data_IF_713380896615
#
_entry.id   IF_713380896615
#
_cell.length_a   1.000
_cell.length_b   1.000
_cell.length_c   1.000
_cell.angle_alpha   90.00
_cell.angle_beta   90.00
_cell.angle_gamma   90.00
#
_symmetry.space_group_name_H-M   'P 1'
#
loop_
_entity.id
_entity.type
_entity.pdbx_description
1 polymer ?
#
# COMPACT_ATOMS: atom_id res chain seq x y z
N UNK A 1 1.42 33.56 56.63
CA UNK A 1 1.21 32.12 55.58
C UNK A 1 2.34 32.48 54.05
N UNK A 2 3.47 32.28 54.41
CA UNK A 2 4.35 32.51 53.14
C UNK A 2 4.24 31.39 52.01
N UNK A 3 3.78 32.26 51.17
CA UNK A 3 3.18 31.60 49.69
C UNK A 3 4.90 31.35 49.02
N UNK A 4 5.61 30.10 49.43
CA UNK A 4 7.12 30.07 48.58
C UNK A 4 6.54 30.11 47.17
N UNK A 5 7.15 30.92 46.14
CA UNK A 5 6.82 30.89 45.00
C UNK A 5 7.55 30.16 43.83
N UNK A 6 7.70 29.53 43.17
CA UNK A 6 7.90 28.28 42.68
C UNK A 6 9.45 28.88 41.92
N UNK A 7 10.39 28.57 42.76
CA UNK A 7 11.78 29.64 41.54
C UNK A 7 11.95 29.24 40.31
N UNK A 8 12.29 29.88 39.22
CA UNK A 8 11.90 30.27 38.35
C UNK A 8 12.64 29.25 37.65
N UNK A 9 14.18 28.83 38.28
CA UNK A 9 14.81 27.52 38.16
C UNK A 9 14.25 26.10 38.04
N UNK A 10 13.01 26.15 38.82
CA UNK A 10 12.44 24.74 39.12
C UNK A 10 11.11 24.68 37.89
N UNK A 11 10.84 25.82 37.48
CA UNK A 11 9.98 25.73 36.28
C UNK A 11 10.85 26.07 34.81
N UNK A 12 11.81 26.54 34.80
CA UNK A 12 12.68 25.89 33.57
C UNK A 12 13.35 24.64 33.57
N UNK A 13 13.40 24.06 34.60
CA UNK A 13 14.60 22.66 35.19
C UNK A 13 12.97 21.56 34.18
N UNK A 14 11.86 21.95 34.54
CA UNK A 14 11.00 20.59 34.28
C UNK A 14 10.21 20.77 32.93
N UNK A 15 10.53 22.20 32.01
CA UNK A 15 10.30 22.65 31.09
C UNK A 15 11.21 21.88 29.87
N UNK A 16 12.53 22.07 30.27
CA UNK A 16 13.91 21.52 29.48
C UNK A 16 13.32 19.56 29.74
N UNK A 17 13.36 19.20 30.89
CA UNK A 17 12.97 17.92 30.93
C UNK A 17 12.00 17.51 29.98
N UNK A 18 10.42 18.14 30.14
CA UNK A 18 9.54 17.73 29.41
C UNK A 18 9.96 17.97 27.31
N UNK A 19 10.70 18.61 27.28
CA UNK A 19 11.10 18.59 25.77
C UNK A 19 12.49 18.05 25.14
N UNK A 20 12.88 17.10 26.63
CA UNK A 20 13.89 16.67 26.18
C UNK A 20 12.96 14.79 26.15
N UNK A 21 12.11 14.69 27.44
CA UNK A 21 11.51 13.74 27.27
C UNK A 21 10.37 13.81 25.45
N UNK A 22 10.02 14.35 24.80
CA UNK A 22 9.55 14.54 23.97
C UNK A 22 10.16 14.10 22.18
N UNK A 23 11.55 15.07 22.79
CA UNK A 23 12.42 15.04 21.55
C UNK A 23 13.07 12.92 21.60
N UNK A 24 13.25 12.78 22.70
CA UNK A 24 13.69 11.17 23.01
C UNK A 24 12.68 10.48 22.15
N UNK A 25 11.12 10.71 22.55
CA UNK A 25 10.22 10.10 21.97
C UNK A 25 9.94 9.97 20.02
N UNK A 26 9.92 11.94 19.84
CA UNK A 26 9.95 11.72 18.77
C UNK A 26 11.37 11.16 17.50
N UNK A 27 12.51 11.02 18.37
CA UNK A 27 13.65 9.81 17.81
C UNK A 27 13.66 8.71 17.88
N UNK A 28 12.92 8.14 18.98
CA UNK A 28 12.02 6.76 19.23
C UNK A 28 11.21 6.03 17.73
N UNK A 29 10.29 6.78 18.29
CA UNK A 29 9.15 7.01 16.62
C UNK A 29 9.96 6.86 14.90
N UNK A 30 11.39 7.75 15.35
CA UNK A 30 11.61 7.75 13.71
C UNK A 30 12.76 6.98 13.42
N UNK A 31 13.28 6.02 14.98
CA UNK A 31 14.15 4.81 14.51
C UNK A 31 13.30 3.38 14.54
N UNK A 32 12.41 3.67 14.64
CA UNK A 32 11.06 2.25 14.79
C UNK A 32 10.51 2.55 13.21
N UNK A 33 10.74 3.37 12.69
CA UNK A 33 10.24 3.37 11.12
C UNK A 33 11.32 2.31 10.39
N UNK A 34 10.95 0.81 10.61
CA UNK A 34 11.42 0.10 9.60
C UNK A 34 11.19 -0.07 8.44
N UNK A 35 11.62 -0.09 6.50
CA UNK A 35 10.80 0.22 5.89
C UNK A 35 10.02 -1.23 6.13
N UNK A 36 8.67 -1.87 5.68
CA UNK A 36 7.68 -2.42 5.69
C UNK A 36 8.49 -3.16 4.37
N UNK A 37 8.92 -4.55 4.81
CA UNK A 37 9.30 -5.59 3.78
C UNK A 37 8.02 -6.31 3.95
N UNK A 38 7.07 -6.61 2.74
CA UNK A 38 6.13 -7.44 2.66
C UNK A 38 6.38 -8.67 2.90
N UNK A 39 5.65 -9.97 2.98
CA UNK A 39 6.05 -11.27 2.48
C UNK A 39 5.07 -11.78 1.92
N UNK A 40 5.18 -12.86 1.28
CA UNK A 40 4.52 -12.98 0.06
C UNK A 40 2.73 -13.44 0.30
N UNK A 41 2.48 -13.56 1.60
CA UNK A 41 0.80 -13.74 1.84
C UNK A 41 0.35 -12.01 2.09
N UNK A 42 1.37 -11.51 2.80
CA UNK A 42 0.59 -10.27 3.17
C UNK A 42 0.62 -9.38 1.56
N UNK A 43 1.74 -9.62 0.72
CA UNK A 43 0.96 -9.03 -0.98
C UNK A 43 0.32 -9.50 -1.57
N UNK A 44 -0.23 -11.04 -1.50
CA UNK A 44 -0.95 -11.59 -2.00
C UNK A 44 -2.31 -10.89 -1.02
N UNK A 45 -2.55 -10.74 -0.05
CA UNK A 45 -3.86 -9.87 0.64
C UNK A 45 -3.87 -8.44 0.25
N UNK A 46 -2.91 -8.06 -0.09
CA UNK A 46 -2.64 -6.50 -0.27
C UNK A 46 -3.28 -6.44 -2.19
N UNK A 47 -3.01 -7.14 -2.98
CA UNK A 47 -3.65 -7.96 -4.31
C UNK A 47 -5.07 -8.41 -4.34
N UNK A 48 -5.42 -9.19 -3.53
CA UNK A 48 -6.77 -9.55 -3.46
C UNK A 48 -8.10 -7.73 -2.82
N UNK A 49 -7.38 -7.30 -2.29
CA UNK A 49 -7.96 -5.94 -1.89
C UNK A 49 -7.70 -5.23 -3.19
N UNK A 50 -6.88 -4.95 -4.03
CA UNK A 50 -7.06 -3.94 -5.20
C UNK A 50 -7.88 -4.78 -5.77
N UNK A 51 -7.89 -5.84 -6.16
CA UNK A 51 -8.91 -6.32 -6.91
C UNK A 51 -10.22 -6.27 -6.78
N UNK A 52 -10.72 -6.08 -5.08
CA UNK A 52 -11.91 -5.77 -4.76
C UNK A 52 -12.35 -4.67 -4.84
N UNK A 53 -11.28 -3.40 -4.81
CA UNK A 53 -11.45 -2.42 -4.86
C UNK A 53 -11.59 -1.79 -6.83
N UNK A 54 -11.27 -2.60 -7.62
CA UNK A 54 -11.01 -2.52 -8.78
C UNK A 54 -12.73 -2.77 -9.26
N UNK A 55 -13.13 -3.65 -9.00
CA UNK A 55 -14.61 -4.81 -9.33
C UNK A 55 -15.37 -4.09 -8.53
N UNK A 56 -15.41 -2.93 -7.38
CA UNK A 56 -16.45 -2.22 -6.62
C UNK A 56 -16.20 -1.04 -7.28
N UNK A 57 -15.14 -0.60 -8.16
CA UNK A 57 -15.18 0.52 -9.04
C UNK A 57 -16.05 0.77 -10.79
N UNK A 58 -15.80 -0.68 -10.84
CA UNK A 58 -15.92 -1.06 -12.74
C UNK A 58 -17.59 -1.79 -12.36
N UNK A 59 -17.38 -1.83 -11.78
CA UNK A 59 -19.04 -2.97 -11.25
C UNK A 59 -19.16 -4.52 -11.49
N UNK A 60 -17.91 -4.59 -11.94
CA UNK A 60 -17.53 -6.11 -12.90
C UNK A 60 -18.07 -7.12 -11.54
N UNK A 61 -18.29 -8.72 -11.75
CA UNK A 61 -19.06 -9.10 -11.06
C UNK A 61 -17.13 -9.97 -10.92
N UNK A 62 -17.49 -11.16 -9.32
CA UNK A 62 -16.81 -11.61 -8.95
C UNK A 62 -15.66 -13.34 -9.94
N UNK A 63 -17.34 -13.60 -10.52
CA UNK A 63 -17.37 -14.51 -11.37
C UNK A 63 -16.61 -14.38 -12.52
N UNK A 64 -16.40 -13.17 -12.90
CA UNK A 64 -15.66 -12.61 -14.17
C UNK A 64 -13.98 -13.24 -13.78
N UNK A 65 -13.32 -13.43 -13.10
CA UNK A 65 -12.00 -13.76 -12.56
C UNK A 65 -11.68 -14.82 -12.43
N UNK A 66 -10.87 -15.36 -12.92
CA UNK A 66 -10.53 -16.52 -12.94
C UNK A 66 -9.65 -16.89 -11.22
N UNK A 67 -9.26 -18.04 -11.04
CA UNK A 67 -8.49 -18.22 -9.91
C UNK A 67 -6.79 -17.47 -10.09
N UNK A 68 -6.23 -16.93 -9.15
CA UNK A 68 -4.91 -16.09 -9.04
C UNK A 68 -3.84 -17.04 -9.35
N UNK A 69 -2.92 -16.47 -10.19
CA UNK A 69 -2.19 -16.87 -10.73
C UNK A 69 -0.64 -15.64 -10.24
N UNK A 70 0.54 -16.09 -9.50
CA UNK A 70 1.06 -15.53 -8.66
C UNK A 70 2.67 -15.66 -9.71
N UNK A 71 3.68 -14.25 -9.65
CA UNK A 71 4.96 -14.81 -10.02
C UNK A 71 5.64 -14.32 -9.21
N UNK A 72 7.03 -14.78 -8.65
CA UNK A 72 7.64 -13.92 -7.40
C UNK A 72 8.66 -13.45 -8.36
N UNK A 73 9.37 -12.08 -8.12
CA UNK A 73 10.02 -11.06 -8.60
C UNK A 73 11.19 -10.70 -7.75
N UNK A 74 12.36 -10.50 -7.60
CA UNK A 74 12.96 -9.77 -6.29
C UNK A 74 13.01 -8.89 -6.03
N UNK A 75 11.72 -7.60 -6.56
CA UNK A 75 11.52 -6.38 -6.21
C UNK A 75 9.97 -6.36 -5.66
N UNK A 76 8.99 -7.65 -5.84
CA UNK A 76 7.81 -7.88 -5.65
C UNK A 76 7.36 -9.28 -6.13
N UNK A 77 5.93 -8.70 -6.16
CA UNK A 77 4.91 -9.99 -6.68
C UNK A 77 4.03 -9.56 -7.58
N UNK A 78 3.99 -10.43 -8.53
CA UNK A 78 2.92 -10.13 -10.07
C UNK A 78 1.56 -11.25 -9.39
N UNK A 79 0.36 -10.60 -9.41
CA UNK A 79 -0.44 -11.44 -9.23
C UNK A 79 -1.83 -11.19 -10.55
N UNK A 80 -2.12 -12.22 -10.78
CA UNK A 80 -3.34 -12.08 -12.43
C UNK A 80 -4.05 -12.92 -11.99
N UNK A 81 -5.75 -12.45 -12.62
CA UNK A 81 -6.72 -13.34 -12.76
C UNK A 81 -6.97 -12.99 -14.29
N UNK A 82 -7.00 -13.89 -14.61
CA UNK A 82 -7.42 -13.90 -16.55
C UNK A 82 -9.43 -13.51 -15.98
N UNK A 83 -9.52 -12.89 -17.28
CA UNK A 83 -10.96 -12.34 -17.51
C UNK A 83 -11.64 -12.93 -18.12
N UNK A 84 -12.46 -14.07 -17.79
CA UNK A 84 -13.66 -15.21 -18.60
C UNK A 84 -14.22 -14.46 -19.31
N UNK A 85 -14.91 -13.59 -19.46
CA UNK A 85 -15.51 -13.17 -21.03
C UNK A 85 -14.89 -13.18 -21.94
N UNK A 86 -13.53 -13.18 -21.66
CA UNK A 86 -12.15 -13.38 -22.84
C UNK A 86 -10.97 -13.29 -22.01
N UNK A 87 -10.48 -14.92 -21.60
CA UNK A 87 -9.47 -15.41 -21.40
C UNK A 87 -8.39 -14.94 -21.86
N UNK A 88 -8.05 -15.14 -23.13
CA UNK A 88 -6.77 -15.49 -24.57
C UNK A 88 -6.57 -13.99 -24.37
N UNK A 89 -7.12 -12.87 -24.08
CA UNK A 89 -6.57 -11.44 -24.24
C UNK A 89 -6.88 -10.66 -23.55
N UNK A 90 -7.40 -10.88 -22.31
CA UNK A 90 -7.76 -9.89 -20.97
C UNK A 90 -7.30 -10.70 -19.01
N UNK A 91 -6.24 -9.94 -18.77
CA UNK A 91 -6.06 -10.31 -17.54
C UNK A 91 -6.19 -8.89 -16.69
N UNK A 92 -6.48 -9.09 -15.64
CA UNK A 92 -6.29 -7.81 -14.27
C UNK A 92 -4.71 -8.49 -13.97
N UNK A 93 -3.48 -7.26 -14.08
CA UNK A 93 -2.41 -7.54 -13.13
C UNK A 93 -2.21 -6.96 -12.29
N UNK A 94 -1.87 -6.97 -11.09
CA UNK A 94 -1.12 -6.13 -10.19
C UNK A 94 -0.16 -6.70 -9.17
N UNK A 95 0.63 -5.66 -9.52
CA UNK A 95 1.93 -5.60 -9.05
C UNK A 95 2.44 -5.34 -7.76
N UNK A 96 2.77 -5.97 -6.49
CA UNK A 96 3.44 -5.39 -5.40
C UNK A 96 4.47 -5.07 -5.00
N UNK A 97 4.77 -4.32 -4.88
CA UNK A 97 6.77 -4.22 -4.36
C UNK A 97 6.33 -4.43 -3.35
N UNK A 98 7.98 -5.10 -2.66
CA UNK A 98 8.53 -5.37 -1.12
C UNK A 98 8.17 -4.59 -0.41
N UNK A 99 8.57 -3.32 -0.46
CA UNK A 99 8.19 -2.01 -0.28
C UNK A 99 6.80 -1.79 0.64
N UNK A 100 5.75 -2.54 0.05
CA UNK A 100 4.59 -2.79 0.17
C UNK A 100 3.89 -1.42 -0.45
N UNK A 101 3.73 -0.94 -1.97
CA UNK A 101 3.30 -0.15 -2.44
C UNK A 101 2.70 -1.19 -3.87
N UNK A 102 1.48 -1.32 -4.29
CA UNK A 102 0.65 -1.67 -5.32
C UNK A 102 -0.03 -0.81 -6.72
N UNK A 103 0.65 -1.56 -7.07
CA UNK A 103 -0.12 -0.64 -8.72
C UNK A 103 -1.10 -1.53 -9.76
N UNK A 104 -1.67 -1.54 -10.71
CA UNK A 104 -2.12 -2.15 -11.42
C UNK A 104 -0.97 -2.32 -12.89
N UNK A 105 -0.48 -3.05 -13.32
CA UNK A 105 -0.02 -3.62 -14.55
C UNK A 105 -0.41 -3.92 -15.87
N UNK A 106 -1.71 -4.19 -15.33
CA UNK A 106 -2.88 -4.42 -16.87
C UNK A 106 -4.40 -4.57 -16.17
N UNK A 107 -4.96 -4.44 -16.99
CA UNK A 107 -6.48 -3.87 -16.45
C UNK A 107 -7.46 -4.29 -17.52
N UNK A 108 -8.23 -5.91 -17.96
CA UNK A 108 -8.97 -6.45 -18.51
C UNK A 108 -9.38 -5.09 -19.51
N UNK A 109 -9.37 -5.63 -20.70
CA UNK A 109 -9.83 -5.28 -21.56
C UNK A 109 -10.12 -6.22 -23.00
N UNK A 110 -11.82 -6.44 -22.73
CA UNK A 110 -12.08 -7.08 -23.96
C UNK A 110 -12.47 -6.64 -25.42
N UNK A 111 -12.03 -5.77 -25.29
CA UNK A 111 -12.26 -4.89 -27.14
C UNK A 111 -11.47 -5.89 -28.25
N UNK A 112 -11.94 -6.53 -28.98
CA UNK A 112 -10.83 -7.17 -30.38
C UNK A 112 -10.85 -6.25 -30.77
N UNK A 113 -10.65 -4.67 -31.11
CA UNK A 113 -10.23 -3.76 -32.42
C UNK A 113 -9.62 -3.11 -31.73
N UNK A 114 -8.94 -2.64 -31.07
CA UNK A 114 -7.83 -1.56 -30.56
C UNK A 114 -6.53 -2.54 -30.75
N UNK A 115 -6.33 -3.06 -32.26
CA UNK A 115 -5.12 -3.33 -32.57
C UNK A 115 -4.20 -1.78 -32.09
N UNK A 116 -3.05 -1.86 -31.19
CA UNK A 116 -2.60 -0.86 -31.15
C UNK A 116 -3.02 -0.12 -30.10
N UNK A 117 -2.09 -0.06 -28.91
CA UNK A 117 -1.57 1.00 -28.02
C UNK A 117 -2.93 1.79 -27.54
N UNK A 118 -3.66 1.21 -26.43
CA UNK A 118 -4.40 1.92 -25.35
C UNK A 118 -3.13 2.98 -25.13
N UNK A 119 -3.37 4.07 -24.99
CA UNK A 119 -2.93 5.22 -24.82
C UNK A 119 -3.02 4.96 -23.15
N UNK A 120 -1.83 5.04 -22.12
CA UNK A 120 -2.16 4.75 -20.81
C UNK A 120 -3.27 5.70 -20.49
N UNK A 121 -4.32 5.25 -19.92
CA UNK A 121 -5.10 6.40 -18.96
C UNK A 121 -4.29 7.11 -17.91
N UNK A 122 -3.96 8.09 -17.88
CA UNK A 122 -3.22 8.72 -16.88
C UNK A 122 -3.82 9.22 -15.42
N UNK A 123 -3.21 8.51 -14.31
CA UNK A 123 -4.18 8.37 -13.44
C UNK A 123 -3.42 10.39 -12.81
#
# INVERSE_FOLDING_TARGET
MATTAPSRRRSTLRRLLAAAAVLALAWWVWQARKPVQLDQPQAQARAEQMLGAYMARSGEPPAHFAAMAGIEYPEGWEFSWSYTPCPEVARLSIFIRRSGSGHYGELPDCHPTRGFGAAPQAV
#
